data_IF_710883558047
#
_entry.id   IF_710883558047
#
_cell.length_a   1.000
_cell.length_b   1.000
_cell.length_c   1.000
_cell.angle_alpha   90.00
_cell.angle_beta   90.00
_cell.angle_gamma   90.00
#
_symmetry.space_group_name_H-M   'P 1'
#
loop_
_entity.id
_entity.type
_entity.pdbx_description
1 polymer ?
#
# COMPACT_ATOMS: atom_id res chain seq x y z
N UNK A 1 -7.62 12.71 2.94
CA UNK A 1 -8.17 11.38 1.58
C UNK A 1 -8.31 10.14 2.99
N UNK A 2 -8.64 9.71 1.83
CA UNK A 2 -8.20 8.25 2.97
C UNK A 2 -8.00 6.96 1.26
N UNK A 3 -6.88 6.54 1.47
CA UNK A 3 -6.69 5.36 0.51
C UNK A 3 -6.49 3.54 0.56
N UNK A 4 -6.97 3.01 -0.31
CA UNK A 4 -7.01 1.79 -0.04
C UNK A 4 -5.72 1.19 -0.46
N UNK A 5 -5.58 -0.06 -0.78
CA UNK A 5 -4.46 -0.71 -0.82
C UNK A 5 -4.43 -2.31 -1.38
N UNK A 6 -4.18 -2.71 -2.28
CA UNK A 6 -3.75 -4.09 -2.45
C UNK A 6 -3.12 -4.74 -3.25
N UNK A 7 -2.63 -5.70 -2.99
CA UNK A 7 -1.32 -6.43 -3.96
C UNK A 7 -1.34 -7.76 -3.90
N UNK A 8 -1.47 -8.56 -4.95
CA UNK A 8 -1.50 -10.06 -5.72
C UNK A 8 -0.64 -10.25 -6.31
N UNK A 9 0.07 -11.54 -5.81
CA UNK A 9 0.80 -12.53 -7.24
C UNK A 9 -0.18 -13.47 -7.08
N UNK A 10 -0.24 -14.02 -8.65
CA UNK A 10 -0.86 -15.48 -8.75
C UNK A 10 -0.20 -16.19 -10.02
N UNK A 11 0.49 -17.37 -9.83
CA UNK A 11 0.87 -17.66 -8.26
C UNK A 11 1.91 -16.84 -7.68
N UNK A 12 2.35 -17.23 -6.38
CA UNK A 12 2.79 -16.52 -5.48
C UNK A 12 4.10 -17.30 -4.96
N UNK A 13 5.29 -17.03 -5.57
CA UNK A 13 5.47 -16.01 -6.26
C UNK A 13 4.90 -16.37 -8.18
N UNK A 14 5.25 -14.87 -8.79
CA UNK A 14 4.53 -15.27 -10.05
C UNK A 14 4.53 -13.84 -10.74
N UNK A 15 3.68 -13.70 -11.90
CA UNK A 15 2.75 -12.30 -11.93
C UNK A 15 2.19 -11.94 -11.55
N UNK A 16 2.38 -10.35 -11.07
CA UNK A 16 0.80 -9.58 -10.10
C UNK A 16 0.77 -8.07 -10.46
N UNK A 17 0.70 -7.73 -8.93
CA UNK A 17 0.44 -6.37 -9.57
C UNK A 17 -0.26 -5.60 -8.31
N UNK A 18 -0.18 -4.06 -8.33
CA UNK A 18 -0.96 -3.50 -6.77
C UNK A 18 -1.88 -2.17 -7.70
N UNK A 19 -2.91 -2.13 -6.40
CA UNK A 19 -3.94 -1.30 -6.93
C UNK A 19 -4.04 -0.26 -5.76
N UNK A 20 -4.07 0.91 -5.82
CA UNK A 20 -4.49 2.18 -5.19
C UNK A 20 -5.50 3.10 -5.39
N UNK A 21 -5.91 3.02 -4.76
CA UNK A 21 -7.52 3.77 -4.83
C UNK A 21 -7.45 4.68 -3.65
N UNK A 22 -7.24 6.07 -3.73
CA UNK A 22 -7.89 7.56 -3.48
C UNK A 22 -9.79 7.88 -3.02
N UNK A 23 -9.60 8.19 -1.78
CA UNK A 23 -10.96 8.55 -1.54
C UNK A 23 -11.35 9.86 -1.14
N UNK A 24 -12.15 10.78 -1.48
CA UNK A 24 -12.39 12.19 -0.64
C UNK A 24 -13.80 12.48 -0.90
N UNK A 25 -14.27 12.70 0.61
CA UNK A 25 -15.71 13.20 0.34
C UNK A 25 -16.84 11.83 -0.07
N UNK A 26 -16.20 10.85 -0.05
CA UNK A 26 -16.94 9.62 -0.76
C UNK A 26 -17.49 9.26 -1.90
N UNK A 27 -16.14 10.11 -2.76
CA UNK A 27 -15.67 9.74 -3.97
C UNK A 27 -14.92 9.23 -4.28
N UNK A 28 -14.08 8.45 -5.55
CA UNK A 28 -12.61 8.21 -5.46
C UNK A 28 -12.48 9.54 -6.65
N UNK A 29 -10.93 9.48 -5.79
CA UNK A 29 -10.68 11.15 -6.92
C UNK A 29 -9.31 10.85 -7.37
N UNK A 30 -8.66 9.66 -7.07
CA UNK A 30 -7.37 8.96 -7.54
C UNK A 30 -7.53 6.85 -7.40
N UNK A 31 -7.15 6.58 -8.61
CA UNK A 31 -6.30 5.24 -9.07
C UNK A 31 -5.30 4.70 -9.36
N UNK A 32 -4.71 3.82 -8.86
CA UNK A 32 -3.39 3.32 -9.83
C UNK A 32 -3.99 1.69 -9.77
N UNK A 33 -3.42 1.13 -10.88
CA UNK A 33 -2.86 -0.01 -11.34
C UNK A 33 -1.48 -0.13 -11.93
N UNK A 34 -0.96 -1.31 -11.13
CA UNK A 34 0.48 -1.35 -11.79
C UNK A 34 0.71 -2.75 -12.08
N UNK A 35 0.68 -3.60 -13.22
CA UNK A 35 0.82 -4.77 -13.37
C UNK A 35 2.86 -5.40 -13.45
N UNK A 36 2.93 -6.33 -13.36
CA UNK A 36 4.21 -6.90 -13.06
C UNK A 36 4.17 -8.11 -13.81
N UNK A 37 5.05 -8.12 -14.47
CA UNK A 37 5.35 -10.07 -15.51
C UNK A 37 5.83 -10.70 -15.31
N UNK A 38 7.43 -10.31 -14.29
CA UNK A 38 8.65 -10.96 -13.64
C UNK A 38 7.48 -11.38 -12.47
N UNK A 39 8.53 -12.20 -11.65
CA UNK A 39 8.00 -13.13 -10.55
C UNK A 39 8.01 -12.13 -9.52
N UNK A 40 7.24 -11.78 -8.55
CA UNK A 40 6.96 -11.10 -7.54
C UNK A 40 5.71 -11.80 -6.57
N UNK A 41 5.82 -11.15 -5.00
CA UNK A 41 5.30 -11.83 -4.47
C UNK A 41 4.00 -10.80 -3.81
N UNK A 42 3.07 -11.66 -3.12
CA UNK A 42 1.97 -10.81 -2.66
C UNK A 42 2.58 -9.73 -1.51
N UNK A 43 3.35 -9.76 -0.55
CA UNK A 43 3.57 -8.97 0.20
C UNK A 43 4.80 -8.12 -0.27
N UNK A 44 5.47 -8.49 -1.53
CA UNK A 44 5.92 -7.22 -2.31
C UNK A 44 5.02 -6.42 -2.98
N UNK A 45 4.14 -6.41 -3.60
CA UNK A 45 2.94 -5.79 -4.08
C UNK A 45 2.49 -4.96 -3.07
N UNK A 46 2.24 -5.54 -1.73
CA UNK A 46 1.34 -4.61 -0.86
C UNK A 46 2.19 -3.65 -0.62
N UNK A 47 3.66 -3.87 0.23
CA UNK A 47 4.70 -2.77 -0.14
C UNK A 47 4.33 -1.86 -0.43
N UNK A 48 5.08 -2.37 -2.01
CA UNK A 48 4.83 -1.31 -3.48
C UNK A 48 3.87 -0.50 -3.39
N UNK A 49 1.84 -0.70 -3.09
CA UNK A 49 0.96 -0.13 -3.09
C UNK A 49 1.09 1.29 -1.87
N UNK A 50 1.86 1.01 -0.89
CA UNK A 50 2.04 1.54 0.38
C UNK A 50 3.22 3.00 0.36
N UNK A 51 4.25 1.96 -0.01
CA UNK A 51 5.29 3.09 -0.47
C UNK A 51 4.90 4.26 -1.65
N UNK A 52 4.38 3.37 -2.60
CA UNK A 52 3.59 4.58 -3.18
C UNK A 52 2.93 5.89 -2.71
N UNK A 53 1.94 5.45 -2.15
CA UNK A 53 1.74 6.67 -1.11
C UNK A 53 2.28 7.43 -0.39
N UNK A 54 3.10 6.95 0.00
CA UNK A 54 4.43 7.49 1.63
C UNK A 54 4.82 8.38 0.60
N UNK A 55 5.35 8.34 -0.99
CA UNK A 55 6.21 8.99 -1.75
C UNK A 55 5.35 10.02 -2.34
N UNK A 56 4.56 9.66 -2.66
CA UNK A 56 3.68 10.65 -3.60
C UNK A 56 2.60 11.86 -2.46
N UNK A 57 2.21 11.30 -0.96
CA UNK A 57 1.23 11.89 -0.56
C UNK A 57 1.58 11.94 0.87
N UNK A 58 2.97 11.50 1.28
CA UNK A 58 2.92 12.10 2.75
C UNK A 58 3.80 12.92 3.37
N UNK A 59 4.56 13.81 2.15
CA UNK A 59 5.31 14.96 2.45
C UNK A 59 3.98 15.82 2.84
N UNK A 60 2.77 15.54 2.16
CA UNK A 60 1.61 16.67 2.10
C UNK A 60 0.69 16.87 3.30
N UNK A 61 1.41 15.69 4.04
CA UNK A 61 0.77 15.93 5.68
C UNK A 61 0.90 16.91 6.34
N UNK A 62 1.80 18.01 5.91
CA UNK A 62 2.40 19.34 6.62
C UNK A 62 1.41 19.77 6.30
N UNK A 63 0.42 20.09 4.92
CA UNK A 63 -0.26 21.19 4.36
C UNK A 63 -1.89 20.78 4.84
N UNK A 64 -1.89 19.39 5.24
CA UNK A 64 -3.48 19.03 5.63
C UNK A 64 -3.38 19.30 7.45
N UNK A 65 -2.31 19.18 7.61
CA UNK A 65 -2.41 18.61 9.45
C UNK A 65 -2.16 17.40 10.02
N UNK A 66 -2.51 16.61 9.21
CA UNK A 66 -2.73 15.18 9.62
C UNK A 66 -2.38 14.52 8.40
N UNK A 67 -1.86 13.01 8.23
CA UNK A 67 -1.13 12.21 7.49
C UNK A 67 -2.53 11.83 6.76
N UNK A 68 -2.33 11.21 5.54
CA UNK A 68 -3.51 10.29 4.65
C UNK A 68 -3.87 9.15 5.22
N UNK A 69 -5.05 8.76 5.32
CA UNK A 69 -5.48 7.48 6.12
C UNK A 69 -4.90 6.39 5.18
N UNK A 70 -4.04 5.29 5.35
CA UNK A 70 -3.60 4.40 4.70
C UNK A 70 -4.52 3.18 4.74
N UNK A 71 -5.34 2.13 4.28
CA UNK A 71 -6.09 1.09 4.30
C UNK A 71 -5.25 -0.13 3.71
N UNK A 72 -4.64 -1.25 4.18
CA UNK A 72 -4.35 -2.52 4.07
C UNK A 72 -5.24 -3.65 4.70
N UNK A 73 -5.12 -4.49 4.06
CA UNK A 73 -5.58 -5.95 4.41
C UNK A 73 -4.54 -7.14 4.94
N UNK A 74 -2.83 -6.43 4.59
CA UNK A 74 -2.10 -7.08 4.69
C UNK A 74 -1.79 -6.67 6.60
N UNK A 75 -1.69 -7.62 7.28
CA UNK A 75 -1.63 -7.75 8.84
C UNK A 75 0.16 -7.61 8.52
N UNK A 76 1.00 -8.57 7.88
CA UNK A 76 2.48 -8.83 7.56
C UNK A 76 2.69 -7.11 7.33
N UNK A 77 2.58 -6.15 6.50
CA UNK A 77 2.49 -5.01 6.22
C UNK A 77 2.35 -4.04 6.99
N UNK A 78 1.34 -3.98 7.43
CA UNK A 78 0.75 -3.03 8.52
C UNK A 78 1.76 -3.50 10.11
N UNK A 79 2.07 -4.36 10.68
CA UNK A 79 3.08 -4.47 11.34
C UNK A 79 4.64 -4.23 11.03
N UNK A 80 4.79 -4.51 9.81
CA UNK A 80 6.17 -4.23 9.84
C UNK A 80 6.49 -2.94 9.45
N UNK A 81 5.38 -2.00 9.02
CA UNK A 81 6.02 -0.50 9.00
C UNK A 81 5.11 0.12 9.77
N UNK A 82 4.54 -0.05 10.70
CA UNK A 82 4.25 0.46 12.07
C UNK A 82 5.20 0.27 13.35
N UNK A 83 5.71 -1.03 13.40
CA UNK A 83 6.30 -1.63 14.59
C UNK A 83 7.72 -2.20 14.42
N UNK A 84 7.28 -3.56 13.45
CA UNK A 84 8.63 -4.46 13.41
C UNK A 84 10.00 -3.47 12.67
N UNK A 85 9.77 -2.95 11.95
CA UNK A 85 10.84 -1.95 11.37
C UNK A 85 12.01 -1.14 12.30
N UNK A 86 11.25 -0.74 12.68
CA UNK A 86 11.90 0.38 14.44
C UNK A 86 12.79 -0.62 14.52
N UNK A 87 12.02 -2.23 15.13
CA UNK A 87 13.27 -2.23 16.12
C UNK A 87 14.47 -3.07 15.13
N UNK A 88 13.64 -3.85 14.04
CA UNK A 88 15.30 -3.82 13.11
C UNK A 88 15.59 -2.69 12.26
N UNK A 89 15.30 -2.00 12.15
CA UNK A 89 16.57 -1.06 12.36
C UNK A 89 17.61 -0.42 12.91
N UNK A 90 16.89 -0.55 14.42
CA UNK A 90 18.06 -0.72 15.81
C UNK A 90 19.22 -2.07 15.80
N UNK A 91 19.00 -2.96 15.46
CA UNK A 91 19.29 -3.80 15.37
C UNK A 91 20.39 -4.36 13.68
N UNK A 92 20.50 -3.32 13.27
CA UNK A 92 21.50 -3.33 11.96
C UNK A 92 20.44 -4.11 10.70
N UNK A 93 18.88 -4.01 10.71
CA UNK A 93 18.16 -4.55 9.87
C UNK A 93 18.06 -6.28 9.70
N UNK A 94 18.47 -6.89 11.02
CA UNK A 94 18.03 -7.63 11.23
C UNK A 94 16.93 -8.63 12.41
N UNK A 95 16.31 -9.73 12.07
CA UNK A 95 15.23 -10.34 12.50
C UNK A 95 15.19 -10.85 14.17
N UNK A 96 14.70 -11.14 14.76
CA UNK A 96 15.11 -11.88 16.16
C UNK A 96 15.59 -13.78 16.13
N UNK A 97 15.32 -13.61 14.67
CA UNK A 97 15.96 -15.01 14.33
C UNK A 97 17.03 -15.44 13.65
N UNK A 98 17.86 -14.03 13.55
CA UNK A 98 19.10 -13.67 13.10
C UNK A 98 19.30 -13.68 11.03
N UNK A 99 17.82 -13.82 10.74
CA UNK A 99 17.43 -13.82 9.13
C UNK A 99 17.45 -11.91 9.16
N UNK A 100 17.64 -11.75 7.75
CA UNK A 100 17.50 -10.92 6.79
C UNK A 100 16.01 -10.29 6.72
N UNK A 101 15.35 -9.38 6.90
CA UNK A 101 13.63 -9.05 6.68
C UNK A 101 13.25 -9.68 5.38
N UNK A 102 12.49 -10.09 5.28
CA UNK A 102 12.22 -10.13 3.04
C UNK A 102 11.73 -9.06 2.68
N UNK A 103 12.00 -8.65 1.79
CA UNK A 103 12.07 -7.23 0.98
C UNK A 103 11.92 -5.73 2.03
N UNK A 104 13.34 -6.44 2.70
CA UNK A 104 13.91 -5.72 2.92
C UNK A 104 14.42 -3.82 2.32
N UNK A 105 14.76 -4.54 0.52
CA UNK A 105 15.06 -3.24 -0.08
C UNK A 105 13.70 -1.85 0.06
N UNK A 106 12.48 -2.26 0.19
CA UNK A 106 10.74 -1.69 0.10
C UNK A 106 11.17 -1.20 1.29
N UNK A 107 11.61 -1.89 2.27
CA UNK A 107 11.15 -1.73 4.32
C UNK A 107 11.84 -0.28 4.15
N UNK A 108 13.33 -0.43 3.76
CA UNK A 108 14.30 0.12 4.04
C UNK A 108 14.07 2.08 3.20
N UNK A 109 13.56 1.77 2.29
CA UNK A 109 13.27 2.78 1.42
C UNK A 109 11.98 3.82 2.25
N UNK A 110 10.87 3.25 2.81
CA UNK A 110 9.98 3.42 3.20
C UNK A 110 10.81 4.02 4.55
N UNK A 111 11.28 3.71 5.76
CA UNK A 111 11.67 3.88 6.45
C UNK A 111 12.82 5.48 6.29
N UNK A 112 13.30 5.16 5.45
CA UNK A 112 14.37 6.73 4.99
C UNK A 112 13.25 7.62 4.62
N UNK A 113 12.15 7.58 4.13
CA UNK A 113 11.16 8.54 3.75
C UNK A 113 10.58 8.74 5.30
N UNK A 114 10.31 7.96 6.45
CA UNK A 114 9.61 8.26 7.55
C UNK A 114 10.91 9.24 8.25
N UNK A 115 12.09 8.88 8.33
CA UNK A 115 12.86 9.83 8.85
C UNK A 115 12.99 10.85 8.22
N UNK A 116 13.01 11.57 6.88
CA UNK A 116 12.86 12.50 6.38
C UNK A 116 11.45 13.13 6.66
N UNK A 117 10.69 12.95 7.72
CA UNK A 117 9.50 13.80 7.97
C UNK A 117 8.41 13.07 7.48
N UNK A 118 8.57 12.41 6.19
CA UNK A 118 6.87 11.81 5.48
C UNK A 118 5.97 10.95 6.40
N UNK A 119 4.89 11.32 6.51
CA UNK A 119 3.78 10.19 7.52
C UNK A 119 2.47 9.87 6.48
N UNK A 120 2.37 8.29 6.92
CA UNK A 120 0.92 8.45 6.11
C UNK A 120 0.26 7.86 7.31
N UNK A 121 -0.79 7.37 8.03
CA UNK A 121 -1.44 6.64 8.91
C UNK A 121 -1.88 5.04 8.28
N UNK A 122 -1.41 4.16 8.43
CA UNK A 122 -1.50 3.04 8.13
C UNK A 122 -2.15 2.18 9.34
N UNK A 123 -3.14 1.78 8.71
CA UNK A 123 -4.69 0.91 9.51
C UNK A 123 -4.80 -0.34 8.53
N UNK A 124 -4.88 -1.52 9.46
CA UNK A 124 -5.66 -2.64 8.98
C UNK A 124 -7.48 -2.65 8.59
N UNK A 125 -7.78 -3.23 7.29
CA UNK A 125 -8.55 -2.83 7.16
C UNK A 125 -9.50 -4.15 7.74
N UNK A 126 -10.57 -3.85 8.34
CA UNK A 126 -11.67 -5.13 8.96
C UNK A 126 -12.25 -5.52 8.60
N UNK A 127 -12.13 -7.12 8.08
CA UNK A 127 -12.98 -7.58 6.42
C UNK A 127 -12.49 -8.11 5.50
N UNK A 128 -13.04 -8.52 5.01
CA UNK A 128 -12.98 -7.96 3.21
C UNK A 128 -14.53 -8.05 2.79
N UNK A 129 -15.71 -7.94 3.33
CA UNK A 129 -16.92 -7.76 2.93
C UNK A 129 -17.21 -6.13 3.17
N UNK A 130 -17.78 -6.24 2.27
CA UNK A 130 -18.45 -5.01 2.12
C UNK A 130 -17.51 -3.28 2.11
N UNK A 131 -16.22 -3.99 1.62
CA UNK A 131 -15.96 -2.26 1.37
C UNK A 131 -15.10 -2.48 -0.08
N UNK A 132 -16.42 -1.82 -0.67
CA UNK A 132 -16.24 -1.05 -2.14
C UNK A 132 -14.82 -0.74 -2.89
N UNK A 133 -13.92 0.12 -1.83
CA UNK A 133 -13.40 0.74 -2.37
C UNK A 133 -11.62 -0.47 -2.07
N UNK A 134 -12.10 -1.37 -1.31
CA UNK A 134 -11.29 -2.04 -1.19
C UNK A 134 -11.15 -3.78 -2.30
N UNK A 135 -12.59 -3.45 -2.47
CA UNK A 135 -12.96 -4.38 -3.37
C UNK A 135 -11.95 -3.83 -5.50
N UNK A 136 -12.37 -2.49 -5.86
CA UNK A 136 -11.55 -2.08 -6.49
C UNK A 136 -10.44 -2.11 -6.31
N UNK A 137 -9.26 -1.48 -5.60
CA UNK A 137 -8.15 -1.86 -5.42
C UNK A 137 -7.51 -3.13 -5.45
N UNK A 138 -8.18 -4.41 -5.32
CA UNK A 138 -8.07 -5.65 -5.58
C UNK A 138 -8.07 -5.90 -7.04
N UNK A 139 -9.06 -5.35 -7.68
CA UNK A 139 -9.46 -5.85 -9.07
C UNK A 139 -8.05 -4.74 -10.20
N UNK A 140 -7.36 -3.74 -9.36
CA UNK A 140 -7.01 -2.70 -9.97
C UNK A 140 -5.73 -3.94 -9.59
N UNK A 141 -4.93 -4.44 -8.73
CA UNK A 141 -4.26 -5.12 -8.57
C UNK A 141 -4.14 -6.52 -9.22
N UNK A 142 -5.20 -7.11 -9.52
CA UNK A 142 -5.29 -8.07 -10.46
C UNK A 142 -4.88 -8.29 -11.88
N UNK A 143 -5.31 -6.68 -12.58
CA UNK A 143 -5.26 -6.23 -13.50
C UNK A 143 -6.85 -6.57 -14.12
N UNK A 144 -7.94 -6.85 -13.12
CA UNK A 144 -9.45 -7.18 -13.73
C UNK A 144 -9.85 -5.87 -14.52
N UNK A 145 -9.46 -4.79 -13.91
CA UNK A 145 -10.22 -3.19 -14.43
C UNK A 145 -9.01 -2.52 -14.78
N UNK A 146 -9.01 -1.64 -15.42
CA UNK A 146 -8.05 -0.83 -16.10
C UNK A 146 -8.19 0.30 -15.04
N UNK A 147 -6.80 1.50 -15.03
CA UNK A 147 -7.07 2.45 -14.42
C UNK A 147 -8.25 3.66 -14.77
N UNK A 148 -8.00 3.54 -16.44
CA UNK A 148 -9.31 4.55 -16.57
C UNK A 148 -10.74 3.95 -16.82
N UNK A 149 -10.88 2.55 -16.82
CA UNK A 149 -11.81 1.93 -16.38
C UNK A 149 -12.64 2.76 -14.73
N UNK A 150 -12.16 2.20 -14.10
CA UNK A 150 -11.94 2.44 -12.23
C UNK A 150 -12.64 3.85 -12.25
N UNK A 151 -11.68 4.91 -12.66
CA UNK A 151 -11.92 5.88 -12.90
C UNK A 151 -12.86 6.51 -13.28
N UNK A 152 -13.76 6.12 -14.68
CA UNK A 152 -14.67 6.56 -15.21
C UNK A 152 -16.02 6.23 -14.55
N UNK A 153 -15.72 5.15 -14.20
CA UNK A 153 -16.71 4.48 -13.83
C UNK A 153 -17.07 4.47 -11.93
N UNK A 154 -16.04 4.96 -11.21
CA UNK A 154 -17.18 5.67 -9.96
C UNK A 154 -15.78 6.85 -9.46
N UNK A 155 -15.57 7.68 -10.30
CA UNK A 155 -14.87 9.52 -10.21
C UNK A 155 -16.62 9.78 -10.31
N UNK A 156 -17.40 9.44 -11.37
CA UNK A 156 -18.76 9.94 -11.39
C UNK A 156 -19.51 9.53 -10.59
N UNK A 157 -19.61 8.92 -9.69
CA UNK A 157 -20.49 8.26 -8.62
C UNK A 157 -20.52 9.40 -7.72
N UNK A 158 -21.32 10.26 -7.62
CA UNK A 158 -21.30 11.37 -6.15
C UNK A 158 -22.34 11.81 -5.85
#
# INVERSE_FOLDING_TARGET
>A
MIFYTDGSAHPNPGPGGYGVVGVEDEKVVFVRGQQYKGPVTNNEMELKAILYIMLNYGEKCDDWGQPPIVYSDSSYCVNTLNEWMFSWARKGWIKSDKKTPENLDLIQAYYDWYKQGYRIDLRKIKGHAGHEWNELADQLATGYISEEEAYATYSNLG
#
